data_IF_129338102859
#
_entry.id   IF_129338102859
#
_cell.length_a   1.000
_cell.length_b   1.000
_cell.length_c   1.000
_cell.angle_alpha   90.00
_cell.angle_beta   90.00
_cell.angle_gamma   90.00
#
_symmetry.space_group_name_H-M   'P 1'
#
loop_
_entity.id
_entity.type
_entity.pdbx_description
1 polymer ?
#
# COMPACT_ATOMS: atom_id res chain seq x y z
N UNK A 1 -1.58 -4.24 -11.96
CA UNK A 1 -1.62 -4.50 -10.52
C UNK A 1 -0.67 -3.78 -9.17
N UNK A 2 -0.85 -3.46 -8.45
CA UNK A 2 -0.19 -2.71 -6.95
C UNK A 2 -0.62 -3.98 -6.28
N UNK A 3 0.43 -3.97 -5.20
CA UNK A 3 0.20 -4.71 -4.04
C UNK A 3 0.41 -3.89 -2.58
N UNK A 4 -0.84 -4.30 -1.86
CA UNK A 4 -0.79 -3.71 -0.35
C UNK A 4 0.14 -5.05 0.36
N UNK A 5 0.94 -4.78 1.38
CA UNK A 5 1.75 -5.01 2.30
C UNK A 5 1.08 -4.49 3.37
N UNK A 6 0.44 -5.78 4.50
CA UNK A 6 -0.01 -6.62 5.40
C UNK A 6 0.43 -7.07 6.54
N UNK A 7 0.09 -6.59 7.81
CA UNK A 7 0.56 -7.86 8.79
C UNK A 7 2.13 -8.37 8.56
N UNK A 8 2.59 -7.31 8.76
CA UNK A 8 4.22 -7.53 8.98
C UNK A 8 4.69 -7.59 10.28
N UNK A 9 4.89 -9.22 10.96
CA UNK A 9 4.91 -9.10 11.70
C UNK A 9 6.49 -10.13 12.49
N UNK A 10 7.08 -10.21 13.61
CA UNK A 10 8.18 -10.89 13.86
C UNK A 10 8.02 -11.26 15.35
N UNK A 11 7.73 -12.65 15.78
CA UNK A 11 7.37 -12.85 16.81
C UNK A 11 8.83 -12.25 18.00
N UNK A 12 8.23 -11.92 19.05
CA UNK A 12 9.34 -11.23 20.23
C UNK A 12 10.42 -11.90 20.02
N UNK A 13 10.74 -13.10 20.35
CA UNK A 13 12.17 -13.77 20.64
C UNK A 13 12.48 -14.03 19.53
N UNK A 14 12.24 -13.71 18.11
CA UNK A 14 12.69 -13.43 16.86
C UNK A 14 13.36 -11.92 16.13
N UNK A 15 12.89 -11.45 16.82
CA UNK A 15 13.19 -10.10 16.24
C UNK A 15 14.59 -9.19 16.21
N UNK A 16 15.11 -8.85 16.16
CA UNK A 16 16.67 -8.04 16.02
C UNK A 16 17.35 -9.18 14.95
N UNK A 17 17.03 -10.31 13.73
CA UNK A 17 17.71 -11.55 13.78
C UNK A 17 17.93 -11.51 11.90
N UNK A 18 16.97 -10.35 11.56
CA UNK A 18 16.84 -10.09 9.91
C UNK A 18 15.51 -10.37 9.66
N UNK A 19 15.14 -11.41 9.72
CA UNK A 19 13.64 -11.95 9.26
C UNK A 19 12.72 -11.27 8.61
N UNK A 20 12.41 -9.98 8.86
CA UNK A 20 11.88 -8.53 8.57
C UNK A 20 12.45 -8.83 6.92
N UNK A 21 13.52 -8.48 6.87
CA UNK A 21 14.33 -7.58 5.90
C UNK A 21 14.88 -9.16 4.84
N UNK A 22 14.58 -10.55 5.24
CA UNK A 22 14.60 -10.71 4.18
C UNK A 22 13.45 -11.58 3.67
N UNK A 23 12.66 -10.99 4.16
CA UNK A 23 11.01 -11.42 3.83
C UNK A 23 10.83 -10.48 2.72
N UNK A 24 10.80 -9.23 3.10
CA UNK A 24 10.58 -8.61 2.51
C UNK A 24 11.26 -8.19 1.13
N UNK A 25 12.46 -8.11 1.29
CA UNK A 25 13.39 -8.76 -0.20
C UNK A 25 12.75 -9.69 -0.88
N UNK A 26 12.66 -10.83 -0.11
CA UNK A 26 11.87 -12.13 -1.23
C UNK A 26 11.07 -11.34 -1.86
N UNK A 27 9.84 -10.90 -0.86
CA UNK A 27 8.66 -10.39 -1.42
C UNK A 27 9.19 -8.93 -2.50
N UNK A 28 10.02 -8.65 -2.61
CA UNK A 28 10.58 -7.45 -3.84
C UNK A 28 10.86 -7.85 -4.66
N UNK A 29 11.71 -9.10 -4.54
CA UNK A 29 11.88 -9.92 -6.00
C UNK A 29 10.52 -10.66 -6.76
N UNK A 30 10.03 -11.44 -6.10
CA UNK A 30 8.49 -11.80 -6.39
C UNK A 30 7.49 -10.96 -7.05
N UNK A 31 7.18 -9.86 -6.52
CA UNK A 31 6.54 -9.08 -7.45
C UNK A 31 7.25 -8.21 -8.52
N UNK A 32 8.48 -8.29 -8.46
CA UNK A 32 9.45 -7.28 -9.54
C UNK A 32 9.53 -8.90 -10.69
N UNK A 33 9.55 -10.20 -10.50
CA UNK A 33 9.38 -10.76 -11.65
C UNK A 33 8.12 -10.88 -12.33
N UNK A 34 6.70 -10.72 -11.29
CA UNK A 34 5.97 -10.61 -11.75
C UNK A 34 5.29 -9.20 -12.52
N UNK A 35 6.14 -7.90 -12.69
CA UNK A 35 6.16 -6.92 -13.52
C UNK A 35 5.12 -5.99 -12.16
N UNK A 36 5.43 -6.38 -10.76
CA UNK A 36 4.37 -5.06 -10.49
C UNK A 36 4.97 -3.72 -10.56
N UNK A 37 4.21 -2.63 -10.72
CA UNK A 37 5.16 -1.24 -10.75
C UNK A 37 5.40 -0.74 -8.95
N UNK A 38 4.99 -0.94 -8.33
CA UNK A 38 5.11 -0.84 -6.94
C UNK A 38 4.10 -1.28 -6.10
N UNK A 39 4.70 -1.04 -4.90
CA UNK A 39 3.72 -1.50 -3.40
C UNK A 39 3.78 -0.61 -2.95
N UNK A 40 2.90 -0.31 -1.65
CA UNK A 40 2.51 -0.22 -1.26
C UNK A 40 1.77 -0.29 0.65
N UNK A 41 2.40 0.39 1.75
CA UNK A 41 1.25 -0.06 3.19
C UNK A 41 1.03 0.76 4.28
N UNK A 42 0.85 0.35 4.78
CA UNK A 42 0.39 2.07 6.12
C UNK A 42 1.11 1.10 7.50
N UNK A 43 1.67 1.98 7.61
CA UNK A 43 3.39 1.73 8.63
C UNK A 43 2.90 2.13 10.24
N UNK A 44 3.01 1.56 11.09
CA UNK A 44 2.74 1.77 12.72
C UNK A 44 3.55 3.25 13.21
N UNK A 45 5.18 2.66 12.31
CA UNK A 45 5.94 3.70 12.39
C UNK A 45 7.15 3.62 11.39
N UNK A 46 6.82 4.68 10.68
CA UNK A 46 7.55 5.29 8.80
C UNK A 46 8.67 4.32 9.11
N UNK A 47 9.65 4.57 9.87
CA UNK A 47 11.36 4.66 9.92
C UNK A 47 11.63 3.42 10.02
N UNK A 48 10.54 2.00 10.49
CA UNK A 48 11.17 0.60 10.19
C UNK A 48 10.90 0.70 8.76
N UNK A 49 10.21 1.35 7.84
CA UNK A 49 10.05 1.31 6.00
C UNK A 49 10.86 1.94 5.52
N UNK A 50 11.35 3.49 6.14
CA UNK A 50 12.46 4.40 5.23
C UNK A 50 13.82 3.44 4.95
N UNK A 51 14.45 2.01 5.30
CA UNK A 51 15.36 1.99 4.87
C UNK A 51 15.43 0.45 3.85
N UNK A 52 13.85 0.71 3.81
CA UNK A 52 13.92 -0.51 2.62
C UNK A 52 13.46 0.42 1.26
N UNK A 53 13.46 1.95 1.12
CA UNK A 53 13.07 2.67 0.20
C UNK A 53 11.32 2.74 0.13
N UNK A 54 11.08 2.51 1.16
CA UNK A 54 9.51 3.30 0.96
C UNK A 54 9.60 4.99 2.04
N UNK A 55 8.54 5.78 1.21
CA UNK A 55 8.26 7.11 1.21
C UNK A 55 7.21 7.41 1.29
N UNK A 56 6.56 8.23 1.99
CA UNK A 56 5.24 8.95 2.12
C UNK A 56 4.53 9.19 0.72
N UNK A 57 3.51 8.54 0.27
CA UNK A 57 3.02 8.86 -1.02
C UNK A 57 1.69 10.06 -0.52
N UNK A 58 0.69 9.40 0.27
CA UNK A 58 -0.64 10.47 0.58
C UNK A 58 -0.77 9.95 2.40
N UNK A 59 -1.77 10.18 2.59
CA UNK A 59 -2.70 10.24 3.67
C UNK A 59 -3.92 9.45 3.77
N UNK A 60 -3.70 8.78 5.15
CA UNK A 60 -5.15 7.35 4.43
C UNK A 60 -6.09 8.21 5.25
N UNK A 61 -7.10 7.56 3.83
CA UNK A 61 -8.73 8.15 3.77
C UNK A 61 -9.66 7.63 5.24
N UNK A 62 -9.64 8.08 5.62
CA UNK A 62 -10.53 7.38 6.74
C UNK A 62 -11.66 7.00 6.01
N UNK A 63 -12.77 7.66 5.76
CA UNK A 63 -13.87 7.71 4.80
C UNK A 63 -13.65 6.84 3.74
N UNK A 64 -14.26 5.64 4.20
CA UNK A 64 -14.24 4.42 2.87
C UNK A 64 -15.69 4.31 2.36
N UNK A 65 -16.86 5.62 2.41
CA UNK A 65 -18.14 5.49 1.96
C UNK A 65 -18.12 6.38 0.88
N UNK A 66 -17.07 6.67 -0.01
CA UNK A 66 -16.96 7.32 -1.33
C UNK A 66 -17.61 6.37 -2.46
N UNK A 67 -18.44 6.77 -3.40
CA UNK A 67 -18.85 5.91 -4.05
C UNK A 67 -17.87 5.63 -5.12
N UNK A 68 -18.40 5.05 -6.18
CA UNK A 68 -17.11 4.69 -7.50
C UNK A 68 -16.60 5.67 -8.30
N UNK A 69 -18.32 6.39 -8.48
CA UNK A 69 -18.16 7.54 -9.38
C UNK A 69 -17.45 8.72 -8.43
N UNK A 70 -17.65 9.15 -7.68
CA UNK A 70 -16.69 9.82 -6.90
C UNK A 70 -15.59 9.41 -7.16
N UNK A 71 -14.47 8.72 -6.77
CA UNK A 71 -13.58 8.01 -6.76
C UNK A 71 -12.85 8.82 -7.99
N UNK A 72 -13.76 7.99 -9.25
CA UNK A 72 -12.93 7.60 -10.53
C UNK A 72 -12.96 9.65 -11.04
N UNK A 73 -14.08 10.40 -10.14
CA UNK A 73 -13.86 11.87 -10.54
C UNK A 73 -12.92 12.13 -9.65
N UNK A 74 -12.44 12.29 -8.87
CA UNK A 74 -11.70 12.86 -8.31
C UNK A 74 -10.26 12.22 -7.97
N UNK A 75 -9.76 11.18 -8.08
CA UNK A 75 -8.60 10.25 -8.02
C UNK A 75 -7.99 9.78 -9.02
N UNK A 76 -6.58 9.69 -9.42
CA UNK A 76 -6.21 8.82 -10.78
C UNK A 76 -5.77 7.91 -10.19
N UNK A 77 -5.26 7.46 -8.56
CA UNK A 77 -4.94 6.11 -8.38
C UNK A 77 -5.75 5.29 -7.15
N UNK A 78 -6.44 4.27 -7.31
CA UNK A 78 -7.54 4.18 -6.60
C UNK A 78 -7.55 2.82 -6.63
N UNK A 79 -8.00 2.04 -5.47
CA UNK A 79 -8.54 0.48 -5.54
C UNK A 79 -9.29 0.20 -6.24
N UNK A 80 -9.65 -0.89 -6.96
CA UNK A 80 -10.54 -1.11 -8.23
C UNK A 80 -11.64 -2.03 -7.18
N UNK A 81 -13.03 -1.50 -6.59
CA UNK A 81 -14.02 -1.79 -6.34
C UNK A 81 -14.77 -3.25 -6.95
N UNK A 82 -14.52 -4.10 -7.55
CA UNK A 82 -15.05 -5.08 -8.27
C UNK A 82 -16.11 -5.71 -7.49
N UNK A 83 -16.73 -6.75 -8.01
CA UNK A 83 -17.71 -7.76 -6.77
C UNK A 83 -16.81 -8.31 -5.94
N UNK A 84 -15.56 -8.83 -6.44
CA UNK A 84 -14.57 -10.04 -5.35
C UNK A 84 -14.43 -8.76 -4.49
N UNK A 85 -14.01 -7.44 -4.66
CA UNK A 85 -13.77 -7.16 -3.06
C UNK A 85 -14.93 -6.48 -2.85
N UNK A 86 -15.89 -5.89 -3.13
CA UNK A 86 -17.55 -6.11 -2.13
C UNK A 86 -17.62 -7.32 -1.46
N UNK A 87 -17.51 -8.61 -1.93
CA UNK A 87 -17.64 -9.64 -1.59
C UNK A 87 -16.62 -9.92 0.16
N UNK A 88 -15.48 -9.33 -0.16
CA UNK A 88 -14.66 -9.90 0.65
C UNK A 88 -15.08 -8.96 2.21
N UNK A 89 -15.22 -7.69 1.25
CA UNK A 89 -15.37 -6.56 2.42
C UNK A 89 -16.43 -6.81 3.13
N UNK A 90 -18.14 -7.41 2.51
CA UNK A 90 -19.19 -7.78 3.32
C UNK A 90 -18.62 -8.82 4.24
N UNK A 91 -18.05 -9.67 4.04
CA UNK A 91 -17.18 -10.91 4.84
C UNK A 91 -16.15 -10.51 5.96
N UNK A 92 -15.54 -9.93 5.15
CA UNK A 92 -14.58 -8.79 6.99
C UNK A 92 -15.40 -8.24 7.53
N UNK A 93 -16.39 -7.27 7.19
CA UNK A 93 -17.25 -6.88 8.23
C UNK A 93 -17.84 -7.32 9.23
N UNK A 94 -19.28 -8.58 8.88
CA UNK A 94 -19.51 -10.01 9.38
C UNK A 94 -18.79 -10.24 10.03
N UNK A 95 -17.38 -10.77 10.50
CA UNK A 95 -16.04 -11.51 11.13
C UNK A 95 -16.17 -10.14 11.97
N UNK A 96 -15.73 -8.66 11.70
CA UNK A 96 -15.41 -8.27 12.65
C UNK A 96 -16.24 -7.67 13.55
N UNK A 97 -17.75 -7.98 13.44
CA UNK A 97 -19.37 -7.61 13.99
C UNK A 97 -18.86 -8.84 14.95
N UNK A 98 -18.54 -10.66 14.52
CA UNK A 98 -18.91 -11.33 15.44
C UNK A 98 -17.68 -11.31 16.10
N UNK A 99 -17.10 -10.88 16.38
CA UNK A 99 -15.38 -10.91 16.93
C UNK A 99 -15.57 -9.34 18.35
N UNK A 100 -16.01 -8.86 18.04
CA UNK A 100 -16.37 -7.88 18.77
C UNK A 100 -15.37 -6.56 18.54
N UNK A 101 -15.68 -6.03 17.04
CA UNK A 101 -15.04 -4.79 16.38
C UNK A 101 -14.20 -4.06 17.22
N UNK A 102 -12.54 -4.50 17.62
CA UNK A 102 -11.64 -3.61 18.17
C UNK A 102 -11.56 -2.22 17.59
N UNK A 103 -11.48 -1.37 18.51
CA UNK A 103 -10.83 0.26 18.07
C UNK A 103 -9.82 -0.38 16.63
N UNK A 104 -9.54 0.44 15.70
CA UNK A 104 -9.06 0.21 14.54
C UNK A 104 -7.73 0.25 14.93
N UNK A 105 -7.29 -0.06 15.71
CA UNK A 105 -5.41 0.18 15.74
C UNK A 105 -4.87 1.16 15.42
N UNK A 106 -5.53 1.99 14.49
CA UNK A 106 -4.88 3.15 13.52
C UNK A 106 -3.79 3.78 14.12
N UNK A 107 -2.86 4.27 13.91
CA UNK A 107 -1.82 5.58 14.34
C UNK A 107 -3.41 6.68 14.50
N UNK A 108 -2.82 7.96 15.20
CA UNK A 108 -3.54 9.07 14.98
C UNK A 108 -3.62 9.77 13.31
N UNK A 109 -2.81 10.07 13.10
CA UNK A 109 -2.60 10.07 11.51
C UNK A 109 -2.10 9.37 10.73
N UNK A 110 -3.05 8.63 10.42
CA UNK A 110 -2.39 7.49 9.33
C UNK A 110 -1.92 7.62 8.09
N UNK A 111 -0.67 6.91 7.69
CA UNK A 111 -0.26 7.70 6.42
C UNK A 111 -0.18 6.49 5.19
N UNK A 112 0.21 6.78 4.16
CA UNK A 112 0.56 5.55 3.05
C UNK A 112 1.74 5.71 2.99
N UNK A 113 2.34 4.55 2.76
CA UNK A 113 4.05 4.76 2.03
C UNK A 113 4.23 3.86 0.93
N UNK A 114 4.82 4.19 0.17
CA UNK A 114 4.75 3.64 -1.73
C UNK A 114 6.19 3.06 -1.72
N UNK A 115 6.60 2.18 -2.26
CA UNK A 115 8.00 1.24 -3.22
C UNK A 115 8.06 1.57 -4.64
N UNK A 116 8.65 1.95 -5.12
CA UNK A 116 8.79 1.69 -6.56
C UNK A 116 9.19 -0.07 -6.64
N UNK A 117 9.17 -0.88 -7.35
CA UNK A 117 9.20 -2.46 -7.49
C UNK A 117 9.84 -2.55 -9.00
N UNK A 118 9.28 -2.18 -9.76
CA UNK A 118 9.59 -2.33 -11.61
C UNK A 118 10.06 -0.79 -12.06
N UNK A 119 11.03 -0.20 -12.25
CA UNK A 119 10.95 1.53 -12.92
C UNK A 119 10.76 1.66 -13.89
N UNK A 120 10.84 0.23 -14.89
CA UNK A 120 10.33 0.50 -16.30
C UNK A 120 8.98 0.37 -16.65
N UNK A 121 8.32 -0.72 -16.04
CA UNK A 121 6.74 -0.54 -15.50
C UNK A 121 6.29 0.14 -15.22
N UNK A 122 6.70 0.98 -14.08
CA UNK A 122 5.92 2.20 -13.44
C UNK A 122 6.27 3.57 -14.27
N UNK A 123 7.56 4.05 -15.15
CA UNK A 123 7.20 4.44 -15.97
C UNK A 123 6.53 4.40 -17.31
N UNK A 124 5.81 3.75 -17.50
CA UNK A 124 5.56 3.21 -18.82
C UNK A 124 4.05 3.63 -18.19
N UNK A 125 3.68 2.94 -17.42
CA UNK A 125 2.34 3.15 -16.66
C UNK A 125 2.01 4.77 -16.23
N UNK A 126 3.24 5.64 -15.84
CA UNK A 126 3.16 7.10 -15.43
C UNK A 126 3.02 7.56 -16.78
N UNK A 127 3.95 7.56 -17.84
CA UNK A 127 4.31 8.37 -18.86
C UNK A 127 5.41 9.00 -19.03
N UNK A 128 6.47 8.63 -17.93
CA UNK A 128 7.37 9.17 -17.62
C UNK A 128 8.68 8.20 -19.00
N UNK A 129 10.25 8.86 -18.63
CA UNK A 129 11.02 8.57 -19.33
C UNK A 129 11.58 7.00 -18.30
N UNK A 130 11.53 6.09 -18.66
CA UNK A 130 12.59 4.86 -18.56
C UNK A 130 14.13 4.90 -17.56
N UNK A 131 14.62 6.59 -18.35
CA UNK A 131 16.05 6.87 -17.26
C UNK A 131 15.18 7.57 -16.50
N UNK A 132 14.82 7.54 -16.27
CA UNK A 132 14.23 8.73 -14.83
C UNK A 132 14.77 7.89 -13.59
N UNK A 133 15.32 8.46 -12.64
CA UNK A 133 15.52 8.40 -11.41
C UNK A 133 14.07 7.44 -10.53
N UNK A 134 14.60 6.56 -9.92
CA UNK A 134 13.61 6.18 -8.77
C UNK A 134 12.70 7.86 -8.20
N UNK A 135 13.53 8.55 -7.66
CA UNK A 135 13.48 9.71 -6.93
C UNK A 135 12.05 10.78 -7.81
N UNK A 136 12.64 10.94 -9.08
CA UNK A 136 11.76 11.35 -9.86
C UNK A 136 10.01 10.59 -10.31
N UNK A 137 10.60 9.27 -10.02
CA UNK A 137 9.08 8.27 -10.39
C UNK A 137 8.40 8.39 -8.74
N UNK A 138 8.74 8.78 -7.49
CA UNK A 138 7.83 8.19 -6.09
C UNK A 138 7.92 10.12 -6.07
N UNK A 139 8.73 10.97 -6.67
CA UNK A 139 7.98 12.36 -6.54
C UNK A 139 6.55 12.11 -7.66
N UNK A 140 6.94 11.83 -8.77
CA UNK A 140 5.43 11.89 -9.72
C UNK A 140 4.40 11.12 -8.82
N UNK A 141 4.70 9.99 -8.41
CA UNK A 141 3.80 9.39 -7.55
C UNK A 141 2.58 9.93 -6.14
N UNK A 142 3.78 10.90 -5.57
CA UNK A 142 3.15 11.82 -4.65
C UNK A 142 2.49 13.22 -5.05
N UNK A 143 2.52 13.48 -5.90
CA UNK A 143 1.43 14.59 -6.81
C UNK A 143 0.32 13.92 -7.40
N UNK A 144 0.67 12.57 -7.47
CA UNK A 144 -1.42 12.42 -7.50
C UNK A 144 -2.05 11.77 -6.65
N UNK A 145 -3.29 12.49 -7.00
CA UNK A 145 -4.65 12.01 -6.01
C UNK A 145 -5.02 10.53 -5.68
N UNK A 146 -3.96 10.40 -4.74
CA UNK A 146 -4.37 8.88 -4.36
C UNK A 146 -5.30 8.71 -3.65
N UNK A 147 -6.41 7.82 -3.58
CA UNK A 147 -7.59 7.23 -2.63
C UNK A 147 -7.44 5.79 -2.24
N UNK A 148 -6.52 5.70 -0.89
CA UNK A 148 -6.35 4.35 -0.46
C UNK A 148 -7.19 4.73 1.44
N UNK A 149 -8.12 3.73 1.32
CA UNK A 149 -9.39 3.54 2.78
C UNK A 149 -9.13 2.08 3.24
N UNK A 150 -8.24 1.10 2.31
CA UNK A 150 -8.87 -0.21 2.37
C UNK A 150 -8.06 -0.22 3.84
N UNK A 151 -8.58 -0.91 4.80
CA UNK A 151 -8.25 -0.92 6.28
C UNK A 151 -8.00 -2.75 5.68
N UNK A 152 -6.52 -3.52 6.56
CA UNK A 152 -6.78 -4.82 6.15
C UNK A 152 -6.56 -5.80 7.61
#
# INVERSE_FOLDING_TARGET
PSFYIVAVATEKQHRHQGHMKDLLYKAFAWMKERKVPFCFLMPVDPKIYEPFGFEKICDFDRNAQRSMEEIQKNFNIYCKRDETYQNRFKQEKELAAILGGEEDGLPDQPIIMGKIINRDIFAILSGLKQTEKETVLLEWLRKQRIYICEEV
#
